data_IF_322385948589
#
_entry.id   IF_322385948589
#
_cell.length_a   1.000
_cell.length_b   1.000
_cell.length_c   1.000
_cell.angle_alpha   90.00
_cell.angle_beta   90.00
_cell.angle_gamma   90.00
#
_symmetry.space_group_name_H-M   'P 1'
#
loop_
_entity.id
_entity.type
_entity.pdbx_description
1 polymer ?
#
# COMPACT_ATOMS: atom_id res chain seq x y z
N UNK A 1 5.26 -17.85 -24.21
CA UNK A 1 5.17 -16.38 -23.82
C UNK A 1 3.83 -16.26 -23.68
N UNK A 2 3.28 -15.98 -22.13
CA UNK A 2 1.95 -15.59 -21.73
C UNK A 2 2.46 -13.72 -21.80
N UNK A 3 1.87 -13.12 -22.91
CA UNK A 3 1.79 -11.83 -22.76
C UNK A 3 0.45 -11.33 -21.76
N UNK A 4 0.86 -11.13 -20.01
CA UNK A 4 -0.89 -10.60 -19.48
C UNK A 4 -0.60 -9.67 -19.83
N UNK A 5 -2.39 -9.80 -20.00
CA UNK A 5 -3.27 -8.61 -20.13
C UNK A 5 -3.05 -7.38 -19.92
N UNK A 6 -3.26 -6.31 -20.56
CA UNK A 6 -2.81 -4.74 -19.42
C UNK A 6 -3.98 -5.03 -18.64
N UNK A 7 -3.93 -5.11 -17.36
CA UNK A 7 -4.68 -5.25 -16.14
C UNK A 7 -5.46 -3.72 -16.03
N UNK A 8 -6.58 -3.59 -16.52
CA UNK A 8 -6.95 -1.90 -16.69
C UNK A 8 -6.33 -1.20 -15.05
N UNK A 9 -6.01 0.10 -15.05
CA UNK A 9 -6.24 1.08 -14.02
C UNK A 9 -7.28 1.29 -13.63
N UNK A 10 -8.24 1.57 -14.37
CA UNK A 10 -9.48 1.40 -13.91
C UNK A 10 -10.34 0.64 -12.56
N UNK A 11 -9.68 -1.12 -13.04
CA UNK A 11 -10.12 -1.47 -11.99
C UNK A 11 -9.31 -1.75 -10.47
N UNK A 12 -8.36 -1.27 -10.91
CA UNK A 12 -7.82 -1.12 -9.37
C UNK A 12 -8.00 0.81 -8.68
N UNK A 13 -8.17 1.26 -9.63
CA UNK A 13 -8.66 2.47 -9.15
C UNK A 13 -10.17 2.74 -8.51
N UNK A 14 -10.79 1.78 -9.22
CA UNK A 14 -12.53 1.29 -8.51
C UNK A 14 -12.22 0.50 -7.33
N UNK A 15 -11.43 -0.64 -7.16
CA UNK A 15 -10.81 -1.05 -5.83
C UNK A 15 -10.34 -0.12 -4.98
N UNK A 16 -9.55 0.23 -4.73
CA UNK A 16 -9.31 1.58 -4.45
C UNK A 16 -10.29 2.41 -3.38
N UNK A 17 -11.05 3.23 -4.56
CA UNK A 17 -12.18 3.82 -4.11
C UNK A 17 -13.33 3.23 -3.48
N UNK A 18 -12.98 1.95 -3.15
CA UNK A 18 -14.13 1.03 -2.49
C UNK A 18 -13.53 1.35 -1.25
N UNK A 19 -12.39 1.15 -0.54
CA UNK A 19 -11.55 1.34 0.71
C UNK A 19 -12.08 2.58 1.23
N UNK A 20 -12.68 3.32 0.71
CA UNK A 20 -13.07 4.79 1.39
C UNK A 20 -14.18 4.27 2.22
N UNK A 21 -15.07 3.25 2.40
CA UNK A 21 -16.18 2.89 2.73
C UNK A 21 -15.46 1.88 4.03
N UNK A 22 -15.37 2.40 5.47
CA UNK A 22 -15.67 2.71 6.30
C UNK A 22 -16.17 2.11 7.29
N UNK A 23 -16.64 0.83 8.44
CA UNK A 23 -17.32 0.77 9.19
C UNK A 23 -17.72 2.39 10.45
N UNK A 24 -18.86 2.64 10.76
CA UNK A 24 -18.99 3.50 12.15
C UNK A 24 -18.12 3.03 13.27
N UNK A 25 -17.83 3.69 13.46
CA UNK A 25 -16.83 3.68 15.28
C UNK A 25 -15.36 3.79 15.49
N UNK A 26 -14.74 3.01 16.17
CA UNK A 26 -13.30 3.37 16.79
C UNK A 26 -12.51 2.70 15.14
N UNK A 27 -12.58 2.76 14.26
CA UNK A 27 -12.13 2.32 13.18
C UNK A 27 -10.87 3.75 12.16
N UNK A 28 -9.84 3.39 12.81
CA UNK A 28 -9.16 4.42 11.51
C UNK A 28 -8.95 3.25 9.89
N UNK A 29 -9.03 4.22 9.17
CA UNK A 29 -8.72 4.19 7.64
C UNK A 29 -8.08 4.67 7.43
N UNK A 30 -6.48 3.93 7.61
CA UNK A 30 -5.22 4.14 6.76
C UNK A 30 -5.09 5.19 5.42
N UNK A 31 -6.39 4.61 4.38
CA UNK A 31 -6.04 5.10 3.16
C UNK A 31 -6.67 6.43 2.56
N UNK A 32 -7.90 7.06 3.76
CA UNK A 32 -8.70 8.21 3.95
C UNK A 32 -8.70 8.56 4.99
N UNK A 33 -7.98 7.99 6.08
CA UNK A 33 -8.24 9.50 7.35
C UNK A 33 -6.87 9.57 7.83
N UNK A 34 -6.25 10.68 8.14
CA UNK A 34 -5.03 11.52 8.92
C UNK A 34 -4.87 11.20 10.14
N UNK A 35 -3.85 10.35 10.42
CA UNK A 35 -3.15 10.08 11.66
C UNK A 35 -2.36 11.71 12.31
N UNK A 36 -3.98 12.56 12.66
CA UNK A 36 -3.05 13.87 13.43
C UNK A 36 -1.86 13.80 14.20
N UNK A 37 -1.68 12.46 14.82
CA UNK A 37 -0.47 12.43 15.93
C UNK A 37 0.78 11.62 15.21
N UNK A 38 0.38 11.13 14.17
CA UNK A 38 1.27 10.58 13.56
C UNK A 38 2.55 11.13 11.98
N UNK A 39 1.17 11.68 11.34
CA UNK A 39 1.29 11.93 9.83
C UNK A 39 1.99 13.48 10.01
N UNK A 40 2.99 13.08 8.73
CA UNK A 40 4.01 15.01 9.16
C UNK A 40 2.94 15.61 7.79
N UNK A 41 1.95 15.51 7.24
CA UNK A 41 1.22 16.11 6.51
C UNK A 41 -0.43 15.69 6.02
N UNK A 42 -1.35 16.23 5.98
CA UNK A 42 -2.47 16.28 5.42
C UNK A 42 -3.10 15.33 4.22
N UNK A 43 -1.89 15.39 3.25
CA UNK A 43 -1.65 14.46 2.02
C UNK A 43 -1.39 12.85 2.41
N UNK A 44 -1.26 12.41 3.70
CA UNK A 44 -0.07 11.04 4.00
C UNK A 44 -1.49 10.06 3.54
N UNK A 45 -2.93 10.20 3.95
CA UNK A 45 -3.91 9.22 2.94
C UNK A 45 -3.64 9.02 1.63
N UNK A 46 -3.28 10.18 1.09
CA UNK A 46 -3.30 9.86 -0.62
C UNK A 46 -1.75 9.73 -0.35
N UNK A 47 -0.98 9.73 -0.27
CA UNK A 47 0.39 9.14 -0.22
C UNK A 47 0.35 7.05 -0.07
N UNK A 48 -0.39 7.07 0.65
CA UNK A 48 -0.78 5.73 1.29
C UNK A 48 -1.66 5.26 -0.02
N UNK A 49 -2.47 5.75 -0.83
CA UNK A 49 -3.21 4.83 -1.86
C UNK A 49 -2.50 5.11 -2.93
N UNK A 50 -1.63 5.81 -3.20
CA UNK A 50 -0.52 5.81 -4.32
C UNK A 50 0.21 4.71 -4.40
N UNK A 51 0.65 4.58 -3.11
CA UNK A 51 1.58 3.33 -2.71
C UNK A 51 1.12 2.56 -2.82
N UNK A 52 -0.16 1.44 -2.21
CA UNK A 52 -0.99 0.61 -2.66
C UNK A 52 -1.29 0.57 -3.49
N UNK A 53 -1.83 1.20 -4.71
CA UNK A 53 -1.31 1.24 -6.16
C UNK A 53 -0.73 0.73 -6.88
N UNK A 54 0.86 1.58 -6.46
CA UNK A 54 2.01 0.86 -7.44
C UNK A 54 1.96 -0.76 -7.06
N UNK A 55 1.77 -0.87 -5.67
CA UNK A 55 2.22 -2.19 -5.10
C UNK A 55 1.59 -3.14 -5.50
N UNK A 56 0.24 -2.84 -5.77
CA UNK A 56 -0.71 -3.99 -6.73
C UNK A 56 -1.00 -3.69 -7.73
N UNK A 57 -0.44 -2.58 -8.95
CA UNK A 57 -0.47 -2.83 -10.09
C UNK A 57 0.95 -3.89 -10.56
N UNK A 58 2.03 -3.82 -9.69
CA UNK A 58 2.85 -4.58 -10.28
C UNK A 58 2.64 -5.39 -10.20
N UNK A 59 1.80 -6.32 -9.30
CA UNK A 59 1.04 -7.67 -9.20
C UNK A 59 0.29 -8.36 -9.66
N UNK A 60 -1.15 -6.73 -10.42
CA UNK A 60 -2.04 -7.66 -10.88
C UNK A 60 -1.41 -8.16 -11.88
N UNK A 61 -2.17 -9.69 -12.56
CA UNK A 61 -1.93 -10.73 -13.86
C UNK A 61 -1.15 -11.07 -13.77
N UNK A 62 0.04 -11.30 -12.92
CA UNK A 62 1.23 -11.69 -12.83
C UNK A 62 1.61 -12.05 -11.68
N UNK A 63 0.73 -12.09 -10.09
CA UNK A 63 0.97 -12.96 -9.01
C UNK A 63 0.39 -14.36 -9.19
N UNK A 64 0.51 -14.93 -8.88
CA UNK A 64 0.05 -16.56 -8.92
C UNK A 64 -0.40 -16.88 -7.08
N UNK A 65 0.03 -16.37 -6.08
CA UNK A 65 -0.36 -16.54 -5.18
C UNK A 65 -1.31 -15.30 -4.24
N UNK A 66 -2.16 -15.00 -3.55
CA UNK A 66 -2.27 -13.93 -2.83
C UNK A 66 -2.51 -14.70 -1.05
N UNK A 67 -1.82 -13.86 -0.88
CA UNK A 67 -1.71 -14.21 1.12
C UNK A 67 -2.41 -12.82 1.54
N UNK A 68 -3.88 -13.48 2.32
CA UNK A 68 -4.45 -12.26 2.86
C UNK A 68 -4.33 -12.34 4.40
N UNK A 69 -4.16 -11.19 4.81
CA UNK A 69 -3.97 -11.11 6.50
C UNK A 69 -4.97 -11.08 7.24
N UNK A 70 -5.17 -10.51 8.31
CA UNK A 70 -6.83 -10.34 8.84
C UNK A 70 -6.65 -8.74 9.05
N UNK A 71 -5.28 -7.86 8.77
CA UNK A 71 -5.37 -6.41 9.11
C UNK A 71 -4.21 -5.83 8.64
N UNK A 72 -4.04 -4.47 9.25
CA UNK A 72 -2.59 -3.49 8.88
C UNK A 72 -2.64 -3.59 10.39
N UNK A 73 -1.32 -3.86 10.94
CA UNK A 73 -0.71 -3.71 12.04
C UNK A 73 -0.38 -2.18 11.97
N UNK A 74 -0.21 -1.54 13.37
CA UNK A 74 -0.13 -0.11 13.72
C UNK A 74 1.28 0.33 13.29
N UNK A 75 2.22 -0.64 13.33
CA UNK A 75 3.81 0.03 12.77
C UNK A 75 4.14 -0.41 11.38
N UNK A 76 3.32 -0.65 11.10
CA UNK A 76 3.45 -1.31 9.21
C UNK A 76 2.48 -0.62 8.19
N UNK A 77 1.42 -1.26 7.93
CA UNK A 77 0.44 -0.82 6.86
C UNK A 77 -0.31 0.65 7.41
N UNK A 78 -0.11 0.38 8.69
CA UNK A 78 -0.84 1.98 9.30
C UNK A 78 -0.04 3.33 8.66
N UNK A 79 1.25 3.40 9.05
CA UNK A 79 1.83 4.58 7.75
C UNK A 79 2.31 4.08 6.48
N UNK A 80 2.42 2.80 6.23
CA UNK A 80 2.83 2.81 4.15
C UNK A 80 1.48 2.46 3.52
N UNK A 81 0.25 2.23 4.13
CA UNK A 81 -0.87 1.48 3.12
C UNK A 81 -0.70 0.28 2.85
N UNK A 82 0.60 -0.17 2.84
CA UNK A 82 1.34 -1.84 2.28
C UNK A 82 1.08 -3.02 2.87
N UNK A 83 0.30 -3.91 2.59
CA UNK A 83 0.36 -5.06 4.10
C UNK A 83 1.41 -5.63 3.92
N UNK A 84 1.77 -6.16 5.32
CA UNK A 84 3.23 -6.19 5.58
C UNK A 84 4.64 -5.90 5.65
N UNK A 85 4.49 -4.36 5.49
CA UNK A 85 5.10 -3.80 5.06
C UNK A 85 5.51 -2.24 5.80
N UNK A 86 6.61 -2.58 7.10
CA UNK A 86 7.07 -1.42 7.61
C UNK A 86 7.63 0.06 6.81
N UNK A 87 7.92 0.85 7.64
CA UNK A 87 8.33 1.93 7.17
C UNK A 87 10.19 1.80 6.39
N UNK A 88 10.54 0.92 7.79
CA UNK A 88 11.51 0.62 7.15
C UNK A 88 12.22 -0.28 5.75
N UNK A 89 11.27 -1.16 5.78
CA UNK A 89 11.31 -2.03 4.30
C UNK A 89 10.79 -0.76 3.42
N UNK A 90 10.03 -0.49 3.60
CA UNK A 90 9.42 0.69 2.15
C UNK A 90 10.42 1.94 2.15
N UNK A 91 11.11 2.60 3.02
CA UNK A 91 12.13 3.52 3.04
C UNK A 91 13.92 2.42 2.68
N UNK A 92 14.32 1.33 2.59
CA UNK A 92 15.31 0.66 2.18
C UNK A 92 15.92 1.01 3.85
N UNK A 93 15.93 0.99 5.06
CA UNK A 93 16.21 1.44 6.07
C UNK A 93 16.28 -0.41 6.89
N UNK A 94 15.94 -1.03 6.34
CA UNK A 94 16.01 -2.44 7.04
C UNK A 94 17.19 -3.20 6.29
N UNK A 95 18.27 -3.05 6.32
CA UNK A 95 19.29 -3.47 5.65
C UNK A 95 19.83 -5.28 5.93
N UNK A 96 19.58 -5.42 6.99
CA UNK A 96 19.76 -7.21 7.42
C UNK A 96 18.74 -8.04 6.95
N UNK A 97 17.86 -7.71 5.91
CA UNK A 97 17.04 -7.86 5.23
C UNK A 97 17.60 -8.19 3.54
N UNK A 98 16.79 -9.27 2.76
CA UNK A 98 17.42 -9.58 1.43
C UNK A 98 15.98 -8.74 0.76
N UNK A 99 15.26 -7.54 1.39
CA UNK A 99 14.26 -6.69 0.81
C UNK A 99 14.49 -5.73 0.31
N UNK A 100 14.26 -5.02 -0.59
CA UNK A 100 14.24 -3.69 -1.00
C UNK A 100 13.35 -2.62 -1.48
N UNK A 101 13.63 -1.76 -1.55
CA UNK A 101 11.75 -0.56 -1.74
C UNK A 101 11.82 -1.15 -3.18
N UNK A 102 12.60 -1.42 -4.03
CA UNK A 102 12.36 -1.92 -5.16
C UNK A 102 11.44 -3.01 -5.56
N UNK A 103 11.55 -3.80 -4.55
CA UNK A 103 10.31 -5.57 -4.44
C UNK A 103 9.45 -5.13 -4.48
N UNK A 104 8.97 -3.95 -3.33
CA UNK A 104 7.56 -3.54 -2.89
C UNK A 104 7.44 -3.04 -4.48
N UNK A 105 7.54 -1.80 -4.95
CA UNK A 105 7.35 -1.17 -6.27
C UNK A 105 8.34 -0.65 -6.82
N UNK A 106 8.45 -0.03 -7.98
CA UNK A 106 9.33 0.92 -8.55
C UNK A 106 8.85 2.24 -9.49
N UNK A 107 7.59 2.16 -9.19
CA UNK A 107 6.80 3.22 -10.72
C UNK A 107 6.87 4.66 -9.44
N UNK A 108 6.92 4.44 -8.47
CA UNK A 108 6.71 6.10 -7.84
C UNK A 108 8.12 5.66 -6.84
N UNK A 109 8.55 7.13 -6.51
CA UNK A 109 9.55 7.35 -4.98
C UNK A 109 8.50 7.04 -3.80
N UNK A 110 9.12 5.99 -2.82
CA UNK A 110 8.05 5.93 -1.81
C UNK A 110 8.41 7.36 -0.63
N UNK A 111 7.25 6.78 0.20
CA UNK A 111 7.19 8.98 0.53
C UNK A 111 6.62 8.02 1.96
N UNK A 112 6.82 9.20 2.94
CA UNK A 112 6.02 8.93 4.33
C UNK A 112 5.52 10.52 4.61
#
# INVERSE_FOLDING_TARGET
MKFAAPVCSKLLDSFLHLLKKSPAGAVFNPWWEVDEQNDAARIAPAIRRNQLHAYLQRRLGNATLAIIGEGLGYRGGHFTGIPMTSERILLGKKKDDCIEPKDIFSSIKPRR
#
